data_IF_814521456869
#
_entry.id   IF_814521456869
#
_cell.length_a   1.000
_cell.length_b   1.000
_cell.length_c   1.000
_cell.angle_alpha   90.00
_cell.angle_beta   90.00
_cell.angle_gamma   90.00
#
_symmetry.space_group_name_H-M   'P 1'
#
loop_
_entity.id
_entity.type
_entity.pdbx_description
1 polymer ?
#
# COMPACT_ATOMS: atom_id res chain seq x y z
N UNK A 1 7.75 -4.74 -26.26
CA UNK A 1 7.22 -3.66 -27.45
C UNK A 1 8.16 -3.21 -28.47
N UNK A 2 6.92 -3.26 -29.01
CA UNK A 2 6.97 -2.88 -31.14
C UNK A 2 6.99 -1.66 -31.17
N UNK A 3 7.51 -1.21 -32.37
CA UNK A 3 7.97 -0.07 -33.23
C UNK A 3 7.06 0.35 -34.17
N UNK A 4 5.43 0.86 -33.97
CA UNK A 4 4.74 0.93 -35.01
C UNK A 4 5.14 1.95 -35.68
N UNK A 5 4.69 2.31 -36.76
CA UNK A 5 5.16 3.20 -38.63
C UNK A 5 4.25 4.59 -37.79
N UNK A 6 3.12 4.29 -36.68
CA UNK A 6 2.26 5.40 -36.39
C UNK A 6 1.82 5.17 -35.18
N UNK A 7 0.83 6.16 -34.06
CA UNK A 7 -0.10 5.97 -33.18
C UNK A 7 -1.32 5.70 -33.54
N UNK A 8 -1.39 4.69 -33.14
CA UNK A 8 -2.61 3.60 -33.40
C UNK A 8 -3.46 3.15 -32.58
N UNK A 9 -3.40 3.61 -30.80
CA UNK A 9 -4.04 3.19 -29.78
C UNK A 9 -3.70 3.98 -28.78
N UNK A 10 -4.13 3.52 -27.60
CA UNK A 10 -4.12 4.20 -26.03
C UNK A 10 -2.53 3.31 -25.79
N UNK A 11 -2.51 2.40 -25.72
CA UNK A 11 -1.03 1.47 -25.69
C UNK A 11 -0.34 1.88 -26.65
N UNK A 12 0.04 3.03 -27.12
CA UNK A 12 1.44 3.44 -27.74
C UNK A 12 2.18 4.56 -26.63
N UNK A 13 3.19 4.08 -26.41
CA UNK A 13 4.29 4.81 -25.80
C UNK A 13 4.76 5.92 -26.95
N UNK A 14 4.98 7.27 -26.64
CA UNK A 14 5.69 8.58 -27.56
C UNK A 14 6.73 8.95 -26.68
N UNK A 15 7.80 8.40 -27.45
CA UNK A 15 8.99 9.38 -27.12
C UNK A 15 9.11 10.65 -27.21
N UNK A 16 8.82 12.10 -26.93
CA UNK A 16 8.97 12.94 -27.55
C UNK A 16 9.66 13.43 -26.47
N UNK A 17 10.13 15.13 -27.37
CA UNK A 17 10.62 16.34 -26.51
C UNK A 17 9.87 17.57 -26.75
N UNK A 18 9.94 17.98 -25.62
CA UNK A 18 9.18 19.18 -25.58
C UNK A 18 10.36 20.48 -25.52
N UNK A 19 9.63 21.28 -26.18
CA UNK A 19 10.01 22.64 -26.14
C UNK A 19 9.08 23.72 -25.76
N UNK A 20 9.51 24.44 -24.81
CA UNK A 20 8.39 25.81 -24.87
C UNK A 20 8.30 26.63 -25.46
N UNK A 21 6.85 26.61 -26.28
CA UNK A 21 6.59 27.31 -27.19
C UNK A 21 5.11 29.09 -27.08
N UNK A 22 5.42 29.57 -27.56
CA UNK A 22 3.77 30.75 -27.24
C UNK A 22 3.05 29.77 -27.95
N UNK A 23 1.53 30.30 -27.92
CA UNK A 23 0.62 29.44 -28.77
C UNK A 23 0.81 29.84 -30.02
N UNK A 24 1.32 30.12 -31.02
CA UNK A 24 1.87 30.17 -32.65
C UNK A 24 3.06 29.48 -32.56
N UNK A 25 3.49 28.74 -31.62
CA UNK A 25 4.50 27.57 -31.26
C UNK A 25 6.07 28.00 -31.88
N UNK A 26 6.15 29.41 -31.52
CA UNK A 26 7.64 30.13 -31.53
C UNK A 26 8.10 29.78 -30.29
N UNK A 27 9.21 29.00 -30.49
CA UNK A 27 10.31 28.92 -29.19
C UNK A 27 10.49 29.99 -28.47
N UNK A 28 10.30 29.57 -26.73
CA UNK A 28 10.52 30.76 -26.18
C UNK A 28 12.08 30.91 -25.57
N UNK A 29 12.27 32.30 -25.64
CA UNK A 29 14.14 32.26 -25.71
C UNK A 29 14.55 31.59 -24.25
N UNK A 30 15.64 31.34 -24.21
CA UNK A 30 16.44 30.24 -23.56
C UNK A 30 15.61 28.65 -23.48
N UNK A 31 14.43 28.74 -24.44
CA UNK A 31 14.19 27.33 -24.32
C UNK A 31 15.18 25.81 -24.55
N UNK A 32 15.05 25.38 -23.35
CA UNK A 32 15.67 24.05 -23.86
C UNK A 32 15.44 22.64 -24.10
N UNK A 33 15.43 21.50 -24.85
CA UNK A 33 14.52 20.68 -25.35
C UNK A 33 14.96 19.57 -23.72
N UNK A 34 13.49 19.48 -23.30
CA UNK A 34 13.75 18.13 -22.38
C UNK A 34 12.96 16.83 -23.22
N UNK A 35 13.59 15.59 -22.88
CA UNK A 35 12.43 14.32 -23.56
C UNK A 35 12.38 13.64 -22.35
N UNK A 36 11.02 13.04 -23.03
CA UNK A 36 9.91 12.44 -21.97
C UNK A 36 9.72 11.14 -22.93
N UNK A 37 9.35 10.12 -22.27
CA UNK A 37 8.20 8.37 -22.70
C UNK A 37 6.71 8.88 -21.85
N UNK A 38 5.96 9.14 -22.46
CA UNK A 38 4.13 9.15 -22.46
C UNK A 38 3.52 7.98 -23.16
N UNK A 39 2.87 7.07 -22.48
CA UNK A 39 1.80 6.28 -23.26
C UNK A 39 0.60 7.23 -23.85
N UNK A 40 -0.08 6.80 -24.79
CA UNK A 40 -1.08 7.90 -25.32
C UNK A 40 -1.93 8.21 -24.37
N UNK A 41 -2.91 7.02 -23.62
CA UNK A 41 -3.79 6.90 -22.42
C UNK A 41 -3.66 8.12 -21.39
N UNK A 42 -1.68 8.71 -20.98
CA UNK A 42 -1.78 9.65 -20.06
C UNK A 42 -2.00 11.09 -20.76
N UNK A 43 -2.53 11.24 -22.39
CA UNK A 43 -2.99 12.20 -23.03
C UNK A 43 -4.80 12.15 -22.55
N UNK A 44 -4.91 13.52 -21.81
CA UNK A 44 -6.67 13.42 -21.38
C UNK A 44 -7.41 13.00 -22.86
N UNK A 45 -8.66 12.07 -22.57
CA UNK A 45 -9.73 11.58 -23.76
C UNK A 45 -9.70 12.20 -24.53
N UNK A 46 -10.34 13.83 -24.84
CA UNK A 46 -10.69 14.85 -25.71
C UNK A 46 -9.25 15.02 -26.93
N UNK A 47 -7.73 14.95 -25.95
CA UNK A 47 -6.78 14.94 -27.13
C UNK A 47 -6.19 14.10 -27.23
N UNK A 48 -6.26 12.72 -26.98
CA UNK A 48 -6.08 11.61 -27.56
C UNK A 48 -6.39 11.58 -29.26
N UNK A 49 -7.75 11.90 -29.70
CA UNK A 49 -7.47 12.00 -31.10
C UNK A 49 -6.68 12.36 -32.09
N UNK A 50 -6.43 13.73 -31.62
CA UNK A 50 -5.37 14.22 -32.42
C UNK A 50 -3.77 13.72 -32.45
N UNK A 51 -3.78 12.55 -31.77
CA UNK A 51 -2.62 12.07 -31.47
C UNK A 51 -2.95 10.70 -32.91
N UNK A 52 -3.53 10.17 -33.26
CA UNK A 52 -4.33 8.95 -33.62
C UNK A 52 -3.26 9.36 -35.29
N UNK A 53 -2.02 8.60 -35.76
CA UNK A 53 -2.09 8.44 -37.15
C UNK A 53 -0.59 9.25 -37.56
N UNK A 54 0.04 9.83 -35.86
CA UNK A 54 0.87 10.71 -35.59
C UNK A 54 2.01 9.61 -36.10
N UNK A 55 3.40 9.97 -36.31
CA UNK A 55 4.31 9.37 -36.65
C UNK A 55 5.78 9.75 -35.47
N UNK A 56 7.08 8.95 -35.84
CA UNK A 56 7.90 9.54 -35.20
C UNK A 56 8.56 10.80 -36.26
N UNK A 57 9.06 11.97 -36.03
CA UNK A 57 9.36 12.95 -36.86
C UNK A 57 8.04 13.88 -36.54
N UNK A 58 6.83 13.39 -36.36
CA UNK A 58 5.91 14.68 -36.59
C UNK A 58 5.85 15.44 -35.13
N UNK A 59 5.57 17.12 -35.36
CA UNK A 59 5.39 18.09 -34.59
C UNK A 59 4.17 18.49 -34.28
N UNK A 60 3.67 18.77 -32.88
CA UNK A 60 2.77 19.48 -32.91
C UNK A 60 2.46 20.29 -31.84
N UNK A 61 2.19 21.34 -31.55
CA UNK A 61 2.23 22.07 -30.16
C UNK A 61 0.72 21.57 -29.41
N UNK A 62 1.03 21.81 -28.21
CA UNK A 62 -0.24 21.34 -27.10
C UNK A 62 0.22 22.66 -25.98
N UNK A 63 -0.87 22.66 -25.07
CA UNK A 63 -0.93 23.62 -24.31
C UNK A 63 -1.29 22.03 -22.90
N UNK A 64 -0.46 21.92 -22.00
CA UNK A 64 -0.43 21.31 -21.31
C UNK A 64 -1.58 21.06 -20.13
N UNK A 65 -2.30 22.83 -19.78
CA UNK A 65 -3.65 22.22 -19.18
C UNK A 65 -4.66 21.48 -20.39
N UNK A 66 -4.74 21.78 -21.12
CA UNK A 66 -5.47 21.01 -22.46
C UNK A 66 -5.45 19.47 -22.42
N UNK A 67 -4.00 19.10 -22.50
CA UNK A 67 -3.63 17.49 -22.89
C UNK A 67 -3.69 16.57 -21.78
N UNK A 68 -3.46 17.03 -20.85
CA UNK A 68 -3.32 16.00 -19.42
C UNK A 68 -4.34 16.68 -18.58
N UNK A 69 -4.79 15.70 -17.77
CA UNK A 69 -5.78 15.67 -16.60
C UNK A 69 -4.96 16.03 -15.41
N UNK A 70 -5.65 16.44 -14.10
CA UNK A 70 -4.85 17.15 -13.22
C UNK A 70 -3.88 16.05 -12.56
N UNK A 71 -4.29 14.91 -12.21
CA UNK A 71 -3.53 13.61 -12.21
C UNK A 71 -2.30 13.40 -12.72
N UNK A 72 -2.14 13.17 -14.22
CA UNK A 72 -1.12 13.07 -14.84
C UNK A 72 0.20 14.43 -15.15
N UNK A 73 -1.30 15.49 -15.45
CA UNK A 73 -0.23 16.85 -15.37
C UNK A 73 0.82 17.37 -14.21
N UNK A 74 0.36 16.93 -13.24
CA UNK A 74 1.03 17.26 -11.84
C UNK A 74 2.70 16.39 -11.76
N UNK A 75 2.63 15.34 -12.13
CA UNK A 75 3.69 14.69 -12.05
C UNK A 75 4.81 15.74 -13.89
N UNK A 76 3.97 15.56 -14.57
CA UNK A 76 4.78 16.05 -16.33
C UNK A 76 4.76 17.40 -16.19
N UNK A 77 4.38 18.47 -15.02
CA UNK A 77 5.42 19.61 -15.07
C UNK A 77 6.32 19.66 -13.97
N UNK A 78 6.35 18.72 -13.12
CA UNK A 78 7.59 18.23 -12.54
C UNK A 78 9.26 17.86 -13.13
N UNK A 79 8.39 17.02 -13.99
CA UNK A 79 9.61 16.64 -15.46
C UNK A 79 10.15 17.28 -16.17
N UNK A 80 9.41 18.74 -16.09
CA UNK A 80 9.71 19.82 -17.20
C UNK A 80 10.11 20.57 -16.20
N UNK A 81 10.49 20.12 -15.01
CA UNK A 81 10.90 21.38 -14.04
C UNK A 81 10.22 22.82 -13.69
N UNK A 82 8.62 22.64 -13.78
CA UNK A 82 7.89 23.56 -13.66
C UNK A 82 6.84 23.49 -11.77
N UNK A 83 6.44 24.23 -11.76
CA UNK A 83 5.49 24.33 -10.45
C UNK A 83 4.40 23.85 -11.03
N UNK A 84 4.01 22.59 -10.37
CA UNK A 84 2.67 21.52 -10.23
C UNK A 84 1.53 22.43 -9.75
N UNK A 85 1.79 23.36 -8.75
CA UNK A 85 0.91 24.22 -8.03
C UNK A 85 0.79 25.17 -9.05
N UNK A 86 1.36 26.04 -9.61
CA UNK A 86 1.47 26.75 -10.64
C UNK A 86 0.18 26.79 -11.78
N UNK A 87 -1.20 27.27 -12.24
CA UNK A 87 -1.95 27.70 -12.75
C UNK A 87 -1.18 28.12 -14.37
N UNK A 88 -0.48 29.26 -13.90
CA UNK A 88 -0.09 29.48 -15.18
C UNK A 88 1.11 28.95 -15.88
N UNK A 89 2.32 28.16 -14.86
CA UNK A 89 2.49 26.92 -15.67
C UNK A 89 2.08 25.68 -16.20
N UNK A 90 0.75 25.55 -15.70
CA UNK A 90 -0.32 24.46 -16.42
C UNK A 90 -0.74 25.33 -17.62
N UNK A 91 -0.46 26.67 -18.31
CA UNK A 91 -1.71 26.95 -19.45
C UNK A 91 -0.48 27.79 -20.29
N UNK A 92 1.29 26.96 -19.98
CA UNK A 92 2.52 27.32 -21.19
C UNK A 92 2.15 26.18 -22.30
N UNK A 93 2.54 26.73 -23.12
CA UNK A 93 2.19 25.87 -24.38
C UNK A 93 3.59 25.14 -24.80
N UNK A 94 3.80 23.86 -25.59
CA UNK A 94 4.79 23.20 -25.77
C UNK A 94 4.75 23.10 -26.86
N UNK A 95 6.08 22.88 -27.96
CA UNK A 95 5.94 22.04 -28.75
C UNK A 95 6.68 20.42 -28.57
N UNK A 96 5.45 19.59 -28.99
CA UNK A 96 6.27 18.27 -28.56
C UNK A 96 6.52 17.30 -30.38
N UNK A 97 7.79 17.49 -30.61
CA UNK A 97 8.26 16.32 -31.18
C UNK A 97 8.45 14.47 -31.18
N UNK A 98 7.79 13.92 -32.14
CA UNK A 98 7.68 12.36 -31.43
C UNK A 98 8.76 11.70 -32.02
N UNK A 99 10.16 11.35 -31.28
CA UNK A 99 11.15 10.76 -31.52
C UNK A 99 11.37 9.50 -32.00
N UNK A 100 10.55 8.95 -31.05
CA UNK A 100 10.10 7.13 -31.19
C UNK A 100 8.59 6.74 -30.95
N UNK A 101 8.29 6.04 -31.58
CA UNK A 101 7.14 5.18 -31.12
C UNK A 101 7.54 3.37 -30.74
N UNK A 102 6.68 3.73 -29.68
CA UNK A 102 6.97 2.34 -29.01
C UNK A 102 5.17 1.58 -28.98
N UNK A 103 4.90 0.40 -29.00
CA UNK A 103 3.57 -0.17 -28.38
C UNK A 103 3.78 -0.89 -27.16
N UNK A 104 3.10 -0.89 -26.16
CA UNK A 104 3.06 -1.98 -25.15
C UNK A 104 2.03 -3.01 -25.43
N UNK A 105 2.49 -4.11 -26.10
CA UNK A 105 1.85 -5.21 -26.16
C UNK A 105 1.90 -6.18 -24.69
N UNK A 106 0.75 -6.24 -24.52
CA UNK A 106 0.29 -6.99 -23.37
C UNK A 106 1.04 -8.53 -23.95
N UNK A 107 1.76 -8.89 -22.45
CA UNK A 107 2.51 -10.78 -22.83
C UNK A 107 1.47 -11.65 -23.25
N UNK A 108 1.83 -11.88 -23.72
CA UNK A 108 1.21 -13.92 -23.82
C UNK A 108 0.71 -14.14 -22.77
N UNK A 109 -0.30 -15.37 -22.52
CA UNK A 109 -0.94 -15.87 -21.14
C UNK A 109 -0.25 -16.91 -21.38
N UNK A 110 1.12 -17.60 -21.63
CA UNK A 110 1.91 -18.92 -21.76
C UNK A 110 2.98 -18.84 -20.41
N UNK A 111 3.59 -19.87 -20.34
CA UNK A 111 4.53 -20.62 -19.60
C UNK A 111 5.49 -19.45 -18.68
N UNK A 112 6.16 -19.02 -20.04
CA UNK A 112 7.09 -17.84 -19.84
C UNK A 112 6.67 -16.81 -18.53
N UNK A 113 5.33 -16.01 -19.43
CA UNK A 113 4.61 -15.05 -18.40
C UNK A 113 3.91 -15.99 -17.09
N UNK A 114 3.95 -16.87 -16.82
CA UNK A 114 3.39 -17.54 -15.94
C UNK A 114 5.07 -17.93 -14.58
N UNK A 115 5.78 -18.20 -15.20
CA UNK A 115 6.62 -18.22 -14.57
C UNK A 115 7.83 -16.74 -13.95
N UNK A 116 7.64 -16.13 -14.38
CA UNK A 116 7.83 -14.76 -14.19
C UNK A 116 6.67 -14.14 -12.86
N UNK A 117 5.67 -14.02 -13.35
CA UNK A 117 4.99 -13.48 -11.99
C UNK A 117 4.85 -14.90 -10.89
N UNK A 118 4.90 -16.33 -11.05
CA UNK A 118 4.63 -17.35 -10.05
C UNK A 118 6.04 -18.10 -10.20
N UNK A 119 7.46 -17.32 -9.75
CA UNK A 119 8.67 -18.27 -10.14
C UNK A 119 9.02 -19.47 -9.18
N UNK A 120 8.44 -19.45 -8.02
CA UNK A 120 8.28 -20.60 -7.11
C UNK A 120 6.90 -21.37 -7.44
N UNK A 121 6.24 -21.22 -8.26
CA UNK A 121 4.90 -22.09 -8.26
C UNK A 121 4.87 -22.56 -9.77
N UNK A 122 4.96 -24.18 -10.21
CA UNK A 122 4.55 -24.85 -11.31
C UNK A 122 3.20 -24.08 -12.22
N UNK A 123 3.34 -23.38 -13.33
CA UNK A 123 1.89 -23.24 -13.28
C UNK A 123 1.66 -23.32 -15.11
N UNK A 124 1.35 -24.85 -15.89
CA UNK A 124 1.38 -25.19 -17.27
C UNK A 124 0.37 -24.15 -18.05
N UNK A 125 -0.84 -23.99 -17.54
CA UNK A 125 -1.85 -23.58 -18.27
C UNK A 125 -2.41 -22.37 -17.44
N UNK A 126 -3.32 -21.45 -18.74
CA UNK A 126 -4.55 -20.09 -18.14
C UNK A 126 -4.70 -20.65 -16.60
N UNK A 127 -5.30 -21.64 -16.94
CA UNK A 127 -6.27 -22.34 -15.88
C UNK A 127 -6.01 -22.24 -14.45
N UNK A 128 -4.86 -22.98 -14.31
CA UNK A 128 -4.20 -22.70 -13.29
C UNK A 128 -3.15 -21.38 -12.99
N UNK A 129 -2.91 -20.44 -14.04
CA UNK A 129 -2.43 -19.39 -13.76
C UNK A 129 -3.91 -18.29 -12.89
N UNK A 130 -4.84 -18.46 -13.68
CA UNK A 130 -6.11 -17.89 -13.33
C UNK A 130 -6.60 -17.94 -11.48
N UNK A 131 -6.08 -19.62 -11.52
CA UNK A 131 -6.62 -19.90 -10.06
C UNK A 131 -5.65 -19.48 -9.01
N UNK A 132 -4.54 -19.80 -9.63
CA UNK A 132 -3.39 -18.59 -8.29
C UNK A 132 -3.70 -17.88 -8.37
N UNK A 133 -4.33 -16.30 -9.53
CA UNK A 133 -4.08 -15.14 -8.99
C UNK A 133 -5.64 -15.12 -8.33
N UNK A 134 -6.66 -15.74 -8.33
CA UNK A 134 -7.89 -15.71 -7.67
C UNK A 134 -7.84 -16.38 -6.00
N UNK A 135 -6.44 -17.05 -6.05
CA UNK A 135 -6.05 -17.66 -4.38
C UNK A 135 -5.48 -16.63 -3.68
N UNK A 136 -4.35 -15.93 -4.50
CA UNK A 136 -3.64 -14.72 -3.69
C UNK A 136 -4.86 -13.66 -3.61
N UNK A 137 -5.55 -13.20 -4.15
CA UNK A 137 -6.45 -11.96 -4.02
C UNK A 137 -7.78 -13.09 -3.02
N UNK A 138 -8.10 -14.37 -2.86
CA UNK A 138 -8.99 -14.59 -1.56
C UNK A 138 -8.03 -14.51 -0.30
N UNK A 139 -6.49 -14.83 -0.09
CA UNK A 139 -6.17 -15.00 0.84
C UNK A 139 -5.99 -13.30 1.54
N UNK A 140 -5.80 -12.73 0.39
CA UNK A 140 -5.72 -10.87 1.05
C UNK A 140 -7.27 -10.95 1.44
N UNK A 141 -8.46 -11.14 0.81
CA UNK A 141 -9.71 -10.64 1.18
C UNK A 141 -9.95 -11.33 2.27
N UNK A 142 -9.09 -12.75 2.51
CA UNK A 142 -9.41 -13.10 3.92
C UNK A 142 -8.51 -12.26 4.98
N UNK A 143 -7.53 -11.84 4.56
CA UNK A 143 -7.13 -11.03 6.30
C UNK A 143 -7.49 -9.76 6.17
N UNK A 144 -7.80 -8.95 4.98
CA UNK A 144 -8.59 -8.27 5.58
C UNK A 144 -9.77 -8.28 6.34
N UNK A 145 -10.73 -9.10 6.08
CA UNK A 145 -12.11 -9.66 6.33
C UNK A 145 -11.70 -10.00 8.04
N UNK A 146 -10.84 -10.71 8.19
CA UNK A 146 -11.02 -11.30 9.49
C UNK A 146 -10.08 -10.00 10.86
N UNK A 147 -9.03 -9.40 9.66
CA UNK A 147 -8.84 -7.93 10.76
C UNK A 147 -9.87 -6.88 10.96
N UNK A 148 -10.97 -6.70 9.89
CA UNK A 148 -12.25 -5.98 10.00
C UNK A 148 -12.90 -6.13 11.22
N UNK A 149 -13.29 -7.79 11.14
CA UNK A 149 -14.15 -8.57 12.46
C UNK A 149 -13.23 -8.29 13.66
N UNK A 150 -12.35 -8.33 13.84
CA UNK A 150 -10.93 -8.68 14.87
C UNK A 150 -11.31 -6.89 15.42
N UNK A 151 -11.37 -5.82 14.73
CA UNK A 151 -11.74 -4.54 15.12
C UNK A 151 -12.67 -4.19 15.65
N UNK A 152 -13.94 -4.85 14.86
CA UNK A 152 -15.26 -4.58 15.75
C UNK A 152 -15.29 -5.09 16.78
N UNK A 153 -14.65 -6.59 17.33
CA UNK A 153 -14.59 -7.63 18.41
C UNK A 153 -14.48 -6.62 19.36
N UNK A 154 -12.97 -6.15 19.04
CA UNK A 154 -12.05 -5.64 19.94
C UNK A 154 -13.05 -3.87 20.61
N UNK A 155 -13.99 -3.43 19.59
CA UNK A 155 -15.00 -2.01 19.92
C UNK A 155 -16.40 -3.26 20.39
N UNK A 156 -16.54 -3.85 20.09
CA UNK A 156 -17.83 -4.60 21.22
C UNK A 156 -17.68 -5.16 22.60
N UNK A 157 -16.39 -6.05 22.74
CA UNK A 157 -15.62 -6.16 23.28
C UNK A 157 -15.63 -5.46 24.51
N UNK A 158 -15.15 -3.72 24.21
CA UNK A 158 -14.82 -2.80 24.92
C UNK A 158 -15.67 -1.88 25.38
N UNK A 159 -16.76 -1.80 24.28
CA UNK A 159 -17.96 -1.48 24.51
C UNK A 159 -19.11 -1.86 25.44
N UNK A 160 -19.46 -2.87 25.33
CA UNK A 160 -20.43 -3.55 26.06
C UNK A 160 -20.32 -4.21 27.25
N UNK A 161 -18.62 -4.27 27.53
CA UNK A 161 -17.83 -4.62 29.06
C UNK A 161 -18.19 -3.59 29.69
N UNK A 162 -18.67 -3.82 31.14
CA UNK A 162 -18.73 -2.53 32.47
C UNK A 162 -17.37 -3.00 33.53
N UNK A 163 -16.69 -1.94 33.14
CA UNK A 163 -15.59 -2.13 34.73
C UNK A 163 -15.98 -1.15 35.26
N UNK A 164 -15.99 -1.35 36.79
CA UNK A 164 -16.06 0.24 37.98
C UNK A 164 -14.48 0.45 37.83
N UNK A 165 -13.86 1.32 37.82
CA UNK A 165 -12.77 2.02 37.98
C UNK A 165 -12.14 2.81 39.44
N UNK A 166 -11.97 2.68 40.15
CA UNK A 166 -11.25 3.52 40.80
C UNK A 166 -10.58 4.51 40.37
N UNK A 167 -11.44 5.91 39.51
CA UNK A 167 -11.14 6.76 38.81
C UNK A 167 -10.13 7.86 39.68
N UNK A 168 -10.15 8.51 41.13
CA UNK A 168 -9.52 8.68 41.89
C UNK A 168 -8.14 8.80 42.02
N UNK A 169 -7.91 7.29 42.47
CA UNK A 169 -6.77 6.52 41.97
C UNK A 169 -5.88 6.05 41.06
N UNK A 170 -6.53 6.15 39.88
CA UNK A 170 -5.94 6.17 38.54
C UNK A 170 -5.38 7.27 38.23
N UNK A 171 -6.18 7.97 38.11
CA UNK A 171 -6.02 10.04 38.13
C UNK A 171 -4.74 10.19 38.80
N UNK A 172 -4.39 9.73 40.24
CA UNK A 172 -3.34 10.16 40.83
C UNK A 172 -2.19 9.44 40.61
N UNK A 173 -2.14 8.25 40.03
CA UNK A 173 -1.29 6.96 39.65
C UNK A 173 -0.94 7.70 38.40
N UNK A 174 -1.33 8.16 37.84
CA UNK A 174 -0.89 8.68 36.07
C UNK A 174 -0.23 9.85 36.21
N UNK A 175 -0.28 11.25 37.21
CA UNK A 175 0.29 12.13 37.84
C UNK A 175 1.58 11.96 37.77
N UNK A 176 1.74 10.91 38.57
CA UNK A 176 2.97 10.55 39.43
C UNK A 176 3.78 9.50 39.19
N UNK A 177 3.17 8.23 38.02
CA UNK A 177 4.02 7.19 37.80
C UNK A 177 4.90 6.95 36.54
N UNK A 178 5.01 8.68 35.96
CA UNK A 178 5.84 8.28 35.12
C UNK A 178 7.34 9.07 35.46
N UNK A 179 8.13 9.03 34.69
CA UNK A 179 9.46 9.66 35.01
C UNK A 179 9.22 11.06 35.27
N UNK A 180 8.31 11.88 34.48
CA UNK A 180 8.19 13.37 34.86
C UNK A 180 6.71 13.27 35.05
N UNK A 181 6.33 13.98 35.84
CA UNK A 181 4.86 14.44 36.76
C UNK A 181 4.35 15.01 35.55
N UNK A 182 2.80 13.83 35.37
CA UNK A 182 1.99 15.20 34.11
C UNK A 182 1.41 16.23 34.86
N UNK A 183 0.98 17.09 34.10
CA UNK A 183 0.02 18.44 34.67
C UNK A 183 -1.62 17.62 34.50
N UNK A 184 -2.40 18.14 35.68
CA UNK A 184 -3.54 17.98 35.66
C UNK A 184 -4.61 18.12 34.31
N UNK A 185 -3.98 19.19 33.14
CA UNK A 185 -5.04 19.11 32.22
C UNK A 185 -4.59 17.63 30.99
N UNK A 186 -2.96 17.51 31.12
CA UNK A 186 -2.54 16.04 30.56
C UNK A 186 -3.54 14.40 31.03
N UNK A 187 -3.40 14.51 32.62
CA UNK A 187 -4.06 13.74 32.73
C UNK A 187 -5.56 13.64 32.42
N UNK A 188 -6.22 14.69 32.92
CA UNK A 188 -7.80 14.49 32.24
C UNK A 188 -7.77 14.39 30.66
N UNK A 189 -7.12 14.71 29.69
CA UNK A 189 -6.89 14.57 28.41
C UNK A 189 -6.62 12.76 28.20
N UNK A 190 -5.62 12.29 28.93
CA UNK A 190 -5.20 11.04 28.80
C UNK A 190 -5.60 9.93 29.37
N UNK A 191 -6.92 10.43 30.14
CA UNK A 191 -7.36 9.41 31.42
C UNK A 191 -8.39 8.70 30.25
N UNK A 192 -9.17 9.08 29.91
CA UNK A 192 -10.08 7.90 28.62
C UNK A 192 -9.22 7.36 27.81
N UNK A 193 -8.02 7.42 27.28
CA UNK A 193 -7.14 6.00 26.73
C UNK A 193 -6.53 5.25 27.86
N UNK A 194 -5.92 5.73 28.50
CA UNK A 194 -5.73 4.91 29.38
C UNK A 194 -6.40 3.89 30.20
N UNK A 195 -7.84 4.50 30.45
CA UNK A 195 -8.98 3.46 31.06
C UNK A 195 -9.27 2.85 30.02
N UNK A 196 -9.76 3.27 28.97
CA UNK A 196 -9.97 1.67 27.46
C UNK A 196 -8.51 0.66 27.74
N UNK A 197 -7.07 1.24 27.17
CA UNK A 197 -6.41 0.39 27.67
C UNK A 197 -6.07 -0.55 28.68
N UNK A 198 -6.31 -0.26 29.65
CA UNK A 198 -6.49 -0.97 31.22
C UNK A 198 -7.74 -1.98 31.07
N UNK A 199 -8.50 -1.12 30.45
CA UNK A 199 -9.87 -1.99 30.29
C UNK A 199 -9.66 -3.43 28.93
N UNK A 200 -9.38 -2.83 28.04
CA UNK A 200 -8.66 -4.30 26.91
C UNK A 200 -7.72 -5.11 28.03
N UNK A 201 -7.09 -4.74 28.65
CA UNK A 201 -5.85 -5.27 29.42
C UNK A 201 -6.41 -6.87 30.51
N UNK A 202 -7.05 -5.79 31.16
CA UNK A 202 -8.77 -7.03 31.84
C UNK A 202 -9.28 -8.03 31.10
N UNK A 203 -9.99 -7.48 29.93
CA UNK A 203 -10.72 -8.51 29.48
C UNK A 203 -9.65 -9.09 28.82
N UNK A 204 -8.78 -9.08 27.99
CA UNK A 204 -7.63 -10.09 27.50
C UNK A 204 -7.26 -10.90 28.43
N UNK A 205 -6.93 -10.65 29.49
CA UNK A 205 -6.30 -11.42 30.58
C UNK A 205 -7.57 -12.38 30.91
N UNK A 206 -8.26 -11.90 30.83
CA UNK A 206 -9.62 -13.25 31.85
C UNK A 206 -10.03 -13.93 30.56
N UNK A 207 -9.82 -13.31 29.35
CA UNK A 207 -10.47 -14.54 28.39
C UNK A 207 -8.95 -15.70 28.08
N UNK A 208 -8.08 -14.86 27.96
CA UNK A 208 -6.92 -16.18 28.03
C UNK A 208 -6.94 -16.98 29.07
N UNK A 209 -6.90 -16.44 30.05
CA UNK A 209 -6.82 -17.45 31.46
C UNK A 209 -7.92 -18.38 31.35
N UNK A 210 -8.95 -17.77 31.71
CA UNK A 210 -10.53 -18.76 31.56
C UNK A 210 -10.28 -19.57 30.19
N UNK A 211 -9.91 -19.43 29.31
CA UNK A 211 -9.61 -20.44 28.09
C UNK A 211 -8.52 -21.30 27.85
N UNK A 212 -7.47 -21.13 28.70
CA UNK A 212 -6.50 -21.48 28.50
C UNK A 212 -5.90 -21.10 27.46
N UNK A 213 -5.56 -20.01 26.83
CA UNK A 213 -4.92 -19.61 25.74
C UNK A 213 -3.47 -19.05 25.56
N UNK A 214 -2.93 -19.94 25.42
CA UNK A 214 -1.57 -20.20 25.11
C UNK A 214 -0.51 -19.44 24.03
N UNK A 215 0.83 -18.64 24.32
CA UNK A 215 1.26 -18.14 23.28
C UNK A 215 2.65 -19.12 24.06
N UNK A 216 3.17 -20.26 22.67
CA UNK A 216 4.26 -20.65 22.91
C UNK A 216 5.37 -19.55 22.33
N UNK A 217 6.79 -20.03 22.65
CA UNK A 217 8.15 -19.63 21.90
C UNK A 217 8.33 -19.68 20.49
N UNK A 218 7.02 -20.99 19.87
CA UNK A 218 7.02 -21.01 18.41
C UNK A 218 6.37 -20.12 17.74
N UNK A 219 5.68 -19.59 18.41
CA UNK A 219 4.29 -18.21 17.97
C UNK A 219 5.10 -17.00 17.99
N UNK A 220 6.09 -16.74 18.66
CA UNK A 220 7.09 -15.89 18.80
C UNK A 220 7.87 -16.07 17.42
N UNK A 221 8.67 -16.94 17.40
CA UNK A 221 9.82 -17.62 16.46
C UNK A 221 9.49 -17.54 15.10
N UNK A 222 8.22 -17.65 14.71
CA UNK A 222 6.96 -17.67 13.49
C UNK A 222 6.81 -15.85 13.15
N UNK A 223 6.73 -15.41 14.25
CA UNK A 223 6.21 -13.64 13.92
C UNK A 223 7.54 -13.17 14.05
N UNK A 224 8.72 -13.50 14.30
CA UNK A 224 9.98 -12.86 13.52
C UNK A 224 10.52 -13.60 12.39
N UNK A 225 10.23 -14.44 11.89
CA UNK A 225 10.18 -15.53 10.70
C UNK A 225 9.46 -14.54 9.71
N UNK A 226 8.01 -14.01 9.66
CA UNK A 226 7.26 -13.19 9.58
C UNK A 226 7.42 -11.97 8.75
N UNK A 227 8.01 -11.30 10.16
CA UNK A 227 8.41 -9.96 10.19
C UNK A 227 10.19 -9.78 9.32
N UNK A 228 10.78 -10.66 9.06
CA UNK A 228 12.01 -10.85 8.32
C UNK A 228 11.63 -10.78 6.77
N UNK A 229 10.38 -11.69 6.48
CA UNK A 229 10.35 -11.76 5.03
C UNK A 229 9.50 -10.63 4.49
N UNK A 230 8.37 -9.78 5.60
CA UNK A 230 7.83 -8.49 5.37
C UNK A 230 8.59 -7.42 4.58
N UNK A 231 10.08 -7.45 5.63
CA UNK A 231 11.41 -6.61 5.09
C UNK A 231 11.96 -6.75 3.96
N UNK A 232 11.84 -7.76 3.52
CA UNK A 232 12.32 -8.46 2.43
C UNK A 232 11.25 -8.44 1.03
N UNK A 233 10.11 -7.75 1.21
CA UNK A 233 9.14 -7.20 -0.07
C UNK A 233 8.35 -8.81 -0.16
N UNK A 234 7.97 -9.44 0.91
CA UNK A 234 7.43 -10.62 1.21
C UNK A 234 7.88 -11.92 0.19
N UNK A 235 9.44 -11.78 -0.17
CA UNK A 235 9.95 -12.79 -1.16
C UNK A 235 10.05 -14.28 -0.09
N UNK A 236 8.77 -15.07 -0.71
CA UNK A 236 9.37 -16.67 0.27
C UNK A 236 10.83 -17.07 -0.22
N UNK A 237 11.44 -16.57 0.53
CA UNK A 237 13.02 -17.34 1.09
C UNK A 237 12.54 -18.50 1.74
N UNK A 238 13.09 -19.62 1.33
CA UNK A 238 12.91 -21.37 2.27
C UNK A 238 13.19 -20.73 3.63
N UNK A 239 12.28 -21.29 4.42
CA UNK A 239 12.08 -21.41 5.79
C UNK A 239 13.31 -21.40 6.44
N UNK A 240 14.04 -22.52 5.80
CA UNK A 240 15.62 -23.63 6.24
C UNK A 240 16.57 -22.92 5.62
N UNK A 241 16.58 -21.59 5.71
CA UNK A 241 17.89 -20.92 5.01
C UNK A 241 18.52 -20.96 6.78
N UNK A 242 20.08 -21.00 6.90
CA UNK A 242 20.85 -20.90 8.39
C UNK A 242 20.85 -19.44 8.59
N UNK A 243 20.70 -18.14 7.63
CA UNK A 243 20.26 -16.64 7.99
C UNK A 243 19.32 -16.21 8.66
N UNK A 244 18.20 -17.25 8.60
CA UNK A 244 16.75 -16.81 8.95
C UNK A 244 16.74 -17.38 10.37
N UNK A 245 17.36 -18.43 10.64
CA UNK A 245 17.30 -19.33 11.99
C UNK A 245 18.81 -18.01 12.46
N UNK A 246 19.96 -17.98 12.42
CA UNK A 246 20.13 -17.11 12.99
C UNK A 246 19.56 -15.20 13.21
N UNK A 247 18.98 -14.71 12.68
CA UNK A 247 18.19 -13.90 12.71
C UNK A 247 17.10 -14.27 14.09
N UNK A 248 16.34 -15.36 13.26
CA UNK A 248 14.98 -15.50 14.52
C UNK A 248 15.67 -15.38 15.87
N UNK A 249 16.70 -16.52 16.20
CA UNK A 249 17.42 -16.80 17.12
C UNK A 249 18.18 -15.48 17.69
N UNK A 250 18.41 -14.52 17.67
CA UNK A 250 19.06 -13.29 17.78
C UNK A 250 17.89 -12.38 18.37
N UNK A 251 16.48 -12.22 17.16
CA UNK A 251 15.37 -11.47 17.97
C UNK A 251 14.48 -12.53 19.02
N UNK A 252 14.86 -13.44 19.17
CA UNK A 252 14.32 -14.53 20.45
C UNK A 252 15.30 -13.96 21.80
N UNK A 253 16.83 -13.11 21.39
CA UNK A 253 17.37 -13.10 22.84
C UNK A 253 16.64 -11.51 22.91
N UNK A 254 16.47 -10.51 22.04
CA UNK A 254 16.24 -9.20 22.45
C UNK A 254 14.66 -9.60 23.14
N UNK A 255 14.65 -9.00 24.65
CA UNK A 255 13.79 -9.01 25.50
C UNK A 255 12.65 -8.15 25.31
N UNK A 256 12.94 -7.11 24.77
CA UNK A 256 11.91 -6.09 24.35
C UNK A 256 10.76 -6.27 22.99
N UNK A 257 11.63 -7.35 22.56
CA UNK A 257 11.00 -7.78 21.09
C UNK A 257 9.95 -9.36 21.18
N UNK A 258 11.03 -10.28 22.68
CA UNK A 258 9.77 -11.25 22.80
C UNK A 258 8.61 -10.52 23.58
N UNK A 259 8.86 -9.47 24.36
CA UNK A 259 7.63 -9.40 25.50
C UNK A 259 6.51 -8.26 24.36
N UNK A 260 6.57 -7.41 23.79
CA UNK A 260 5.66 -7.02 22.61
C UNK A 260 5.53 -7.80 21.60
N UNK A 261 6.07 -9.13 21.16
CA UNK A 261 5.61 -9.78 20.15
C UNK A 261 4.65 -10.81 21.03
N UNK A 262 5.17 -11.28 22.26
CA UNK A 262 3.90 -12.18 23.10
C UNK A 262 2.60 -11.39 23.14
N UNK A 263 2.92 -10.29 23.58
CA UNK A 263 1.47 -9.41 24.15
C UNK A 263 0.85 -9.26 22.96
N UNK A 264 1.63 -9.02 21.36
CA UNK A 264 0.58 -9.12 20.13
C UNK A 264 0.35 -10.38 20.22
N UNK A 265 0.84 -11.76 20.10
CA UNK A 265 0.64 -12.95 19.76
C UNK A 265 -0.47 -13.45 20.85
N UNK A 266 -0.72 -12.93 22.18
CA UNK A 266 -1.73 -12.75 23.04
C UNK A 266 -2.86 -12.33 23.00
N UNK A 267 -2.96 -11.36 21.93
CA UNK A 267 -4.12 -10.49 21.75
C UNK A 267 -4.42 -11.56 20.12
N UNK A 268 -3.65 -11.67 19.23
CA UNK A 268 -4.56 -12.27 18.12
C UNK A 268 -4.94 -13.74 18.69
N UNK A 269 -4.27 -14.63 19.36
CA UNK A 269 -4.81 -15.50 19.57
C UNK A 269 -6.15 -15.60 20.49
N UNK A 270 -6.30 -14.45 21.32
CA UNK A 270 -7.65 -14.72 22.25
C UNK A 270 -8.61 -13.53 20.95
N UNK A 271 -8.17 -13.10 20.22
CA UNK A 271 -9.30 -12.45 19.03
C UNK A 271 -9.34 -13.81 18.44
N UNK A 272 -9.21 -14.42 17.64
CA UNK A 272 -9.15 -15.20 16.84
C UNK A 272 -9.83 -16.41 17.87
N UNK A 273 -9.80 -17.02 18.71
CA UNK A 273 -10.54 -17.25 19.39
C UNK A 273 -12.08 -16.93 19.94
N UNK A 274 -12.30 -15.71 20.17
CA UNK A 274 -13.72 -14.89 20.27
C UNK A 274 -14.35 -14.99 18.97
N UNK A 275 -13.57 -15.10 17.69
CA UNK A 275 -14.15 -15.22 16.59
C UNK A 275 -15.13 -16.57 16.33
N UNK A 276 -14.36 -17.80 16.98
CA UNK A 276 -14.88 -19.05 17.00
C UNK A 276 -16.16 -18.99 17.73
N UNK A 277 -16.67 -18.25 19.15
CA UNK A 277 -17.36 -17.89 19.33
C UNK A 277 -18.88 -17.04 19.03
N UNK A 278 -18.30 -16.31 17.95
CA UNK A 278 -19.34 -15.38 17.59
C UNK A 278 -19.83 -16.19 16.26
N UNK A 279 -21.27 -15.50 15.78
CA UNK A 279 -21.99 -15.69 14.84
C UNK A 279 -21.75 -14.43 13.57
N UNK A 280 -20.58 -13.98 13.10
CA UNK A 280 -21.11 -12.79 12.06
C UNK A 280 -21.93 -12.83 10.98
N UNK A 281 -22.40 -12.16 10.88
CA UNK A 281 -23.70 -11.80 9.97
C UNK A 281 -22.44 -10.83 8.67
N UNK A 282 -22.75 -11.79 7.43
CA UNK A 282 -21.96 -11.85 5.97
C UNK A 282 -22.89 -10.39 5.34
N UNK A 283 -22.32 -9.46 4.98
CA UNK A 283 -22.04 -8.24 4.58
C UNK A 283 -21.53 -8.09 3.08
N UNK A 284 -22.41 -7.76 2.13
CA UNK A 284 -21.48 -8.17 0.66
C UNK A 284 -21.39 -6.14 0.59
N UNK A 285 -20.22 -6.44 0.03
CA UNK A 285 -19.38 -5.38 -0.18
C UNK A 285 -19.13 -5.47 -1.42
N UNK A 286 -19.16 -3.98 -2.01
CA UNK A 286 -19.10 -3.35 -3.61
C UNK A 286 -17.20 -2.90 -4.04
N UNK A 287 -16.41 -3.66 -4.37
CA UNK A 287 -15.45 -3.36 -5.10
C UNK A 287 -15.19 -2.14 -5.44
#
# INVERSE_FOLDING_TARGET
MTEPESVTGDDNVLNVTFQETDAQGHVAEGSQPKENSLLVKYFSPAFRPQLLGKKAGDSFTIQLLNAFEEKERAWILQDLALNKESTADAEKYFSLVITKLGLLEKAPLDENFFKKVYPARTIGTEVEFREAVKQDMADQWKAQSSNNLQHTLYHELLDKTKIDFPESFLKRWLLNGGEKPKTPEEVENEFPAFTNALKWNLITDKIVTENHIEVTPEDIRDAARKQLFSYLGGLPAGDDQPWVEDYVNKMMQDRKFVEETYQNQRTNKMLQWVETQVKPVDKDITA
#
